data_IF_068864713705
#
_entry.id   IF_068864713705
#
_cell.length_a   1.000
_cell.length_b   1.000
_cell.length_c   1.000
_cell.angle_alpha   90.00
_cell.angle_beta   90.00
_cell.angle_gamma   90.00
#
_symmetry.space_group_name_H-M   'P 1'
#
loop_
_entity.id
_entity.type
_entity.pdbx_description
1 polymer ?
#
# COMPACT_ATOMS: atom_id res chain seq x y z
N UNK A 1 19.93 16.65 13.44
CA UNK A 1 19.50 15.33 13.38
C UNK A 1 18.33 14.62 13.40
N UNK A 2 18.37 13.08 13.90
CA UNK A 2 17.10 12.22 13.05
C UNK A 2 16.70 11.60 14.76
N UNK A 3 15.78 11.07 15.26
CA UNK A 3 15.74 9.78 15.85
C UNK A 3 16.43 8.34 15.94
N UNK A 4 17.08 8.26 16.18
CA UNK A 4 18.39 6.90 16.70
C UNK A 4 17.73 5.72 17.46
N UNK A 5 16.58 5.63 18.00
CA UNK A 5 16.02 4.60 18.97
C UNK A 5 15.51 3.58 18.02
N UNK A 6 16.17 2.66 17.28
CA UNK A 6 15.93 1.69 16.72
C UNK A 6 15.41 0.39 17.72
N UNK A 7 14.69 -0.95 16.90
CA UNK A 7 14.91 -2.45 17.16
C UNK A 7 16.09 -2.76 17.84
N UNK A 8 16.07 -3.74 18.54
CA UNK A 8 17.25 -4.31 18.87
C UNK A 8 18.65 -5.03 18.34
N UNK A 9 19.45 -4.25 17.94
CA UNK A 9 20.25 -4.34 17.46
C UNK A 9 20.69 -3.29 15.60
N UNK A 10 19.54 -2.81 15.55
CA UNK A 10 19.60 -1.83 14.50
C UNK A 10 20.39 -0.40 15.29
N UNK A 11 21.10 0.01 14.16
CA UNK A 11 21.79 1.58 14.51
C UNK A 11 21.33 2.67 13.20
N UNK A 12 20.17 3.39 13.44
CA UNK A 12 20.10 4.19 12.82
C UNK A 12 20.53 5.47 12.83
N UNK A 13 20.91 5.78 11.55
CA UNK A 13 22.00 6.70 11.62
C UNK A 13 21.41 8.95 12.25
N UNK A 14 22.31 9.41 12.56
CA UNK A 14 22.07 10.36 13.44
C UNK A 14 21.40 12.00 12.68
N UNK A 15 21.93 11.30 11.42
CA UNK A 15 21.65 12.60 10.27
C UNK A 15 20.82 12.11 9.25
N UNK A 16 20.06 12.70 8.93
CA UNK A 16 19.40 12.46 7.24
C UNK A 16 19.27 14.00 6.40
N UNK A 17 19.31 13.67 5.13
CA UNK A 17 18.96 14.84 4.08
C UNK A 17 17.56 15.29 3.61
N UNK A 18 16.90 16.17 4.10
CA UNK A 18 15.44 16.42 3.62
C UNK A 18 15.46 16.81 2.30
N UNK A 19 15.19 16.50 1.16
CA UNK A 19 14.59 16.95 -0.19
C UNK A 19 13.98 17.63 0.25
N UNK A 20 14.06 19.47 0.05
CA UNK A 20 13.56 20.56 -0.09
C UNK A 20 12.88 21.22 -1.90
N UNK A 21 13.33 20.44 -2.38
CA UNK A 21 13.02 20.64 -3.95
C UNK A 21 12.64 18.95 -4.51
N UNK A 22 11.11 18.73 -5.02
CA UNK A 22 10.27 19.73 -5.19
C UNK A 22 9.52 19.70 -3.96
N UNK A 23 8.79 20.84 -3.30
CA UNK A 23 8.05 20.90 -2.50
C UNK A 23 7.19 19.91 -2.31
N UNK A 24 7.13 19.16 -0.95
CA UNK A 24 6.25 18.10 -0.51
C UNK A 24 4.85 18.23 -1.21
N UNK A 25 4.78 16.72 -1.79
CA UNK A 25 2.85 17.03 -2.14
C UNK A 25 2.22 16.04 -2.00
N UNK A 26 2.38 15.36 -0.67
CA UNK A 26 2.41 14.80 0.29
C UNK A 26 2.97 15.42 1.65
N UNK A 27 1.86 15.01 2.89
CA UNK A 27 2.32 15.46 4.22
C UNK A 27 3.69 14.46 4.63
N UNK A 28 4.30 14.75 5.67
CA UNK A 28 5.84 14.13 5.83
C UNK A 28 5.74 13.33 7.20
N UNK A 29 4.92 14.43 8.15
CA UNK A 29 4.57 13.89 9.35
C UNK A 29 3.36 14.34 9.94
N UNK A 30 2.61 13.77 11.12
CA UNK A 30 1.76 13.89 11.33
C UNK A 30 2.05 14.78 12.62
N UNK A 31 0.76 15.67 12.49
CA UNK A 31 0.69 16.50 13.83
C UNK A 31 -0.68 16.82 14.67
N UNK A 32 -0.46 17.18 16.26
CA UNK A 32 -1.93 17.19 16.63
C UNK A 32 -2.84 18.18 15.83
N UNK A 33 -2.65 18.99 15.07
CA UNK A 33 -3.27 20.44 13.70
C UNK A 33 -3.50 19.53 12.77
N UNK A 34 -3.24 18.14 12.58
CA UNK A 34 -3.59 17.25 11.31
C UNK A 34 -4.41 16.16 11.91
N UNK A 35 -4.95 16.31 12.64
CA UNK A 35 -6.15 15.19 13.39
C UNK A 35 -7.52 15.19 12.65
N UNK A 36 -8.20 14.62 12.63
CA UNK A 36 -9.59 15.02 11.70
C UNK A 36 -10.44 15.84 12.67
N UNK A 37 -11.43 16.91 11.52
CA UNK A 37 -12.10 17.40 12.09
C UNK A 37 -13.72 17.10 11.37
N UNK A 38 -13.96 16.39 10.86
CA UNK A 38 -14.93 15.96 10.67
C UNK A 38 -15.74 15.91 11.47
N UNK A 39 -15.73 15.17 12.71
CA UNK A 39 -17.03 15.56 13.68
C UNK A 39 -15.72 15.38 15.64
N UNK A 40 -16.53 15.82 16.62
CA UNK A 40 -15.76 15.72 17.78
C UNK A 40 -15.52 14.46 17.55
N UNK A 41 -16.41 13.60 17.87
CA UNK A 41 -15.93 12.31 17.84
C UNK A 41 -14.70 11.36 17.39
N UNK A 42 -14.87 12.15 15.80
CA UNK A 42 -13.74 11.53 15.15
C UNK A 42 -12.44 11.87 15.79
N UNK A 43 -12.51 13.38 15.83
CA UNK A 43 -11.50 13.38 16.75
C UNK A 43 -10.61 13.10 18.09
N UNK A 44 -11.52 12.86 18.97
CA UNK A 44 -11.74 12.27 20.19
C UNK A 44 -10.93 10.64 19.71
N UNK A 45 -11.40 10.09 18.78
CA UNK A 45 -11.13 8.25 18.88
C UNK A 45 -9.78 8.34 18.76
N UNK A 46 -9.55 9.44 17.35
CA UNK A 46 -8.05 9.01 16.85
C UNK A 46 -7.11 9.77 17.56
N UNK A 47 -7.20 10.96 18.58
CA UNK A 47 -6.12 11.23 19.41
C UNK A 47 -6.08 10.03 20.51
N UNK A 48 -7.36 9.63 21.22
CA UNK A 48 -6.83 8.30 21.71
C UNK A 48 -6.39 7.08 21.36
N UNK A 49 -6.56 6.67 19.72
CA UNK A 49 -5.68 6.07 18.76
C UNK A 49 -4.11 6.07 18.84
N UNK A 50 -3.57 7.49 18.59
CA UNK A 50 -2.29 8.25 18.61
C UNK A 50 -1.75 8.13 20.03
N UNK A 51 -2.08 8.15 21.18
CA UNK A 51 -1.50 8.07 22.46
C UNK A 51 -0.67 6.37 22.35
N UNK A 52 -0.84 5.84 21.52
CA UNK A 52 -0.49 4.41 21.42
C UNK A 52 0.65 4.59 20.65
N UNK A 53 1.03 5.34 19.54
CA UNK A 53 1.68 5.54 18.51
C UNK A 53 2.72 6.81 18.79
N UNK A 54 4.01 6.16 17.80
CA UNK A 54 4.88 6.97 17.97
C UNK A 54 4.58 8.05 16.16
N UNK A 55 4.79 9.07 16.36
CA UNK A 55 4.88 9.60 15.20
C UNK A 55 5.08 11.29 15.37
N UNK A 56 6.12 11.57 15.78
CA UNK A 56 7.04 12.76 16.07
C UNK A 56 7.86 13.17 14.91
N UNK A 57 8.05 12.33 14.36
CA UNK A 57 9.45 12.79 13.17
C UNK A 57 9.18 11.33 12.21
N UNK A 58 9.49 12.59 10.62
CA UNK A 58 9.50 11.16 9.53
C UNK A 58 10.53 10.38 9.46
N UNK A 59 11.44 10.17 10.20
CA UNK A 59 12.35 9.71 10.06
C UNK A 59 12.20 8.73 11.51
N UNK A 60 11.57 8.53 12.06
CA UNK A 60 11.62 7.51 13.22
C UNK A 60 11.33 6.51 13.22
N UNK A 61 11.90 5.66 13.26
CA UNK A 61 12.14 4.17 12.85
C UNK A 61 10.98 3.10 13.07
N UNK A 62 10.53 2.54 12.90
CA UNK A 62 9.48 1.50 13.14
C UNK A 62 9.75 0.61 14.23
N UNK A 63 8.99 0.68 15.33
CA UNK A 63 8.82 0.16 16.59
C UNK A 63 7.78 -0.55 16.77
N UNK A 64 7.96 -1.22 18.25
CA UNK A 64 7.36 -2.42 18.86
C UNK A 64 5.63 -1.71 19.13
N UNK A 65 5.39 -0.20 19.50
CA UNK A 65 4.53 0.50 19.89
C UNK A 65 3.49 0.85 18.71
N UNK A 66 3.84 1.03 17.21
CA UNK A 66 3.43 1.42 15.94
C UNK A 66 3.95 2.49 15.60
N UNK A 67 4.97 2.95 14.54
CA UNK A 67 5.33 3.93 14.38
C UNK A 67 4.27 4.98 12.72
N UNK A 68 3.82 6.02 13.28
CA UNK A 68 2.68 6.60 12.29
C UNK A 68 3.77 7.22 10.68
N UNK A 69 3.35 6.70 9.05
CA UNK A 69 3.93 7.33 7.98
C UNK A 69 3.33 7.22 7.16
N UNK A 70 3.83 8.19 6.37
CA UNK A 70 3.21 8.86 4.90
C UNK A 70 3.89 8.39 3.90
N UNK A 71 2.87 8.01 2.90
CA UNK A 71 3.31 7.53 1.57
C UNK A 71 3.71 6.37 1.33
N UNK A 72 3.34 5.27 2.47
CA UNK A 72 3.63 4.25 3.12
C UNK A 72 3.20 2.86 1.86
N UNK A 73 2.09 3.49 1.06
CA UNK A 73 0.88 2.59 0.08
C UNK A 73 1.06 3.38 -1.29
N UNK A 74 1.77 4.16 -0.92
CA UNK A 74 2.17 4.89 -2.50
C UNK A 74 1.45 6.30 -2.60
N UNK A 75 2.60 7.03 -1.59
CA UNK A 75 2.78 8.27 -1.63
C UNK A 75 2.97 9.19 -3.17
N UNK A 76 3.81 8.87 -3.75
CA UNK A 76 3.83 9.45 -5.24
C UNK A 76 2.82 7.99 -5.54
N UNK A 77 1.97 8.09 -6.17
CA UNK A 77 1.23 6.73 -6.49
C UNK A 77 1.60 5.59 -7.72
N UNK A 78 2.17 4.37 -7.51
CA UNK A 78 2.32 3.80 -8.52
C UNK A 78 2.24 4.25 -9.98
N UNK A 79 0.72 4.51 -10.43
CA UNK A 79 0.73 4.45 -11.45
C UNK A 79 1.19 5.42 -12.56
N UNK A 80 2.19 6.35 -12.31
CA UNK A 80 2.86 7.12 -12.54
C UNK A 80 2.54 8.48 -12.67
N UNK A 81 3.43 9.28 -13.71
CA UNK A 81 2.71 10.73 -13.43
C UNK A 81 2.68 11.10 -15.20
N UNK A 82 2.41 12.25 -15.21
CA UNK A 82 2.18 12.77 -16.84
C UNK A 82 3.38 13.95 -16.77
N UNK A 83 3.86 14.87 -17.74
CA UNK A 83 4.56 15.86 -17.65
C UNK A 83 4.63 16.08 -18.94
N UNK A 84 4.70 17.86 -18.84
CA UNK A 84 4.50 18.95 -20.56
C UNK A 84 5.68 19.00 -21.16
N UNK A 85 6.32 18.97 -22.29
CA UNK A 85 7.09 19.64 -22.47
C UNK A 85 7.83 20.53 -22.12
N UNK A 86 6.96 21.67 -21.42
CA UNK A 86 7.55 22.77 -20.46
C UNK A 86 8.18 22.44 -19.26
N UNK A 87 8.08 21.28 -18.70
CA UNK A 87 8.34 20.75 -17.50
C UNK A 87 7.38 21.05 -16.46
N UNK A 88 6.09 20.91 -16.42
CA UNK A 88 4.87 21.00 -15.58
C UNK A 88 4.90 19.22 -15.55
N UNK A 89 5.38 18.52 -14.14
CA UNK A 89 4.65 17.57 -13.45
C UNK A 89 3.52 17.55 -12.84
N UNK A 90 2.67 16.35 -13.43
CA UNK A 90 1.62 16.35 -12.82
C UNK A 90 1.52 15.47 -12.28
N UNK A 91 1.50 14.84 -10.86
CA UNK A 91 1.30 13.72 -9.79
C UNK A 91 -0.24 13.80 -8.65
N UNK A 92 -0.55 12.60 -9.10
CA UNK A 92 -1.45 12.61 -7.98
C UNK A 92 -0.62 11.77 -6.36
N UNK A 93 -1.14 11.87 -5.06
CA UNK A 93 -1.15 11.41 -4.50
C UNK A 93 -1.27 10.70 -3.06
N UNK A 94 -1.31 9.95 -2.31
CA UNK A 94 -2.26 9.92 -1.28
C UNK A 94 -1.46 10.44 -0.15
N UNK A 95 -2.31 10.50 1.03
CA UNK A 95 -2.40 11.67 2.13
C UNK A 95 -2.79 10.89 3.19
N UNK A 96 -3.03 9.71 3.21
CA UNK A 96 -3.69 8.52 4.39
C UNK A 96 -2.40 8.37 5.28
N UNK A 97 -2.30 8.52 6.53
CA UNK A 97 -1.33 8.20 7.51
C UNK A 97 -1.38 6.43 7.85
N UNK A 98 -0.47 5.87 7.80
CA UNK A 98 -0.22 4.24 8.03
C UNK A 98 0.20 4.39 9.32
N UNK A 99 0.08 2.99 9.88
CA UNK A 99 0.31 2.76 10.75
C UNK A 99 1.04 1.02 10.78
N UNK A 100 3.09 1.35 11.34
CA UNK A 100 3.98 0.26 10.71
C UNK A 100 3.86 -0.57 12.52
N UNK A 101 3.55 -1.61 13.08
CA UNK A 101 3.60 -1.85 14.00
C UNK A 101 4.61 -3.14 14.19
N UNK A 102 5.82 -3.39 14.80
CA UNK A 102 6.79 -4.53 14.57
C UNK A 102 6.51 -5.25 15.61
N UNK A 103 6.75 -6.24 16.00
CA UNK A 103 6.94 -7.66 16.90
C UNK A 103 7.79 -8.27 16.58
N UNK A 104 9.10 -8.38 18.02
CA UNK A 104 9.63 -9.58 18.03
C UNK A 104 9.04 -11.31 17.19
N UNK A 105 10.12 -11.95 16.69
CA UNK A 105 9.09 -13.25 16.34
C UNK A 105 9.30 -13.93 16.91
N UNK A 106 9.93 -14.04 18.66
CA UNK A 106 9.96 -14.84 19.67
C UNK A 106 8.85 -14.81 20.53
N UNK A 107 8.20 -13.74 20.46
CA UNK A 107 6.74 -13.32 20.89
C UNK A 107 5.38 -14.69 20.49
N UNK A 108 5.99 -15.00 19.13
CA UNK A 108 5.06 -16.09 18.89
C UNK A 108 5.85 -17.34 19.31
N UNK A 109 6.65 -17.44 20.06
CA UNK A 109 7.10 -18.74 20.40
C UNK A 109 6.25 -19.21 22.28
N UNK A 110 4.96 -19.69 21.65
CA UNK A 110 4.15 -20.51 22.71
C UNK A 110 5.38 -21.63 23.00
N UNK A 111 5.31 -22.38 24.49
CA UNK A 111 6.46 -23.14 24.74
C UNK A 111 6.63 -24.51 23.88
N UNK A 112 6.87 -24.55 23.02
CA UNK A 112 7.20 -25.93 22.22
C UNK A 112 8.24 -24.66 20.64
N UNK A 113 8.67 -25.99 19.50
CA UNK A 113 9.35 -25.86 18.59
C UNK A 113 8.53 -24.99 17.53
N UNK A 114 8.54 -24.00 16.86
CA UNK A 114 7.20 -23.26 16.24
C UNK A 114 7.39 -24.25 14.95
N UNK A 115 6.58 -24.48 14.27
CA UNK A 115 6.54 -25.17 13.17
C UNK A 115 7.04 -24.54 12.14
N UNK A 116 7.62 -25.21 11.39
CA UNK A 116 8.76 -24.89 9.85
C UNK A 116 7.76 -23.95 9.31
N UNK A 117 6.10 -24.31 9.05
CA UNK A 117 5.55 -23.77 8.08
C UNK A 117 5.24 -22.18 8.93
N UNK A 118 5.27 -22.23 9.80
CA UNK A 118 4.59 -21.03 10.66
C UNK A 118 6.14 -19.71 10.83
N UNK A 119 7.59 -20.70 10.68
CA UNK A 119 8.69 -19.46 10.59
C UNK A 119 8.62 -19.21 9.03
N UNK A 120 8.27 -19.92 8.34
CA UNK A 120 8.67 -19.33 6.47
C UNK A 120 7.27 -18.40 6.60
N UNK A 121 6.10 -18.63 7.19
CA UNK A 121 5.24 -17.58 7.15
C UNK A 121 5.48 -16.09 7.72
N UNK A 122 6.07 -16.08 8.63
CA UNK A 122 6.27 -14.96 9.55
C UNK A 122 7.45 -14.38 8.74
N UNK A 123 8.75 -15.31 8.14
CA UNK A 123 9.49 -14.62 7.20
C UNK A 123 9.01 -14.13 5.79
N UNK A 124 8.33 -14.77 5.42
CA UNK A 124 7.81 -14.21 4.34
C UNK A 124 6.89 -13.77 3.37
N UNK A 125 5.81 -14.20 4.67
CA UNK A 125 3.81 -13.62 4.29
C UNK A 125 3.61 -12.70 5.82
N UNK A 126 3.91 -12.52 6.65
CA UNK A 126 3.50 -11.68 7.73
C UNK A 126 3.25 -9.94 7.51
N UNK A 127 4.86 -9.69 6.81
CA UNK A 127 5.03 -8.55 6.09
C UNK A 127 3.51 -7.52 5.35
N UNK A 128 2.61 -8.38 4.46
CA UNK A 128 1.57 -7.94 4.40
C UNK A 128 0.50 -8.79 4.67
N UNK A 129 0.42 -10.12 5.33
CA UNK A 129 -0.94 -10.54 5.98
C UNK A 129 -0.91 -10.58 7.37
N UNK A 130 0.33 -9.45 7.81
CA UNK A 130 0.19 -9.89 9.23
C UNK A 130 0.71 -10.66 9.66
N UNK A 131 1.44 -10.88 10.99
CA UNK A 131 1.61 -12.13 11.77
C UNK A 131 0.83 -12.97 12.50
N UNK A 132 -0.36 -12.52 12.51
CA UNK A 132 -1.72 -13.33 13.31
C UNK A 132 -2.47 -13.90 12.20
N UNK A 133 -2.06 -13.42 10.76
CA UNK A 133 -2.97 -14.08 9.82
C UNK A 133 -4.54 -12.89 9.08
N UNK A 134 -4.34 -12.13 9.63
CA UNK A 134 -5.52 -11.32 10.48
C UNK A 134 -5.63 -10.13 9.12
N UNK A 135 -4.39 -10.21 7.95
CA UNK A 135 -4.61 -9.14 7.07
C UNK A 135 -4.26 -7.94 7.05
N UNK A 136 -4.69 -6.86 6.96
CA UNK A 136 -3.98 -5.59 7.13
C UNK A 136 -4.01 -4.62 5.56
N UNK A 137 -4.79 -2.94 5.99
CA UNK A 137 -5.43 -2.06 4.81
C UNK A 137 -6.10 -3.05 3.85
N UNK A 138 -5.08 -3.33 3.02
CA UNK A 138 -5.47 -3.89 1.17
C UNK A 138 -5.39 -5.36 0.95
N UNK A 139 -4.39 -6.03 2.03
CA UNK A 139 -4.08 -6.82 1.80
C UNK A 139 -4.92 -8.13 3.15
N UNK A 140 -5.43 -8.95 1.72
CA UNK A 140 -6.80 -10.26 2.77
C UNK A 140 -6.44 -10.42 4.00
N UNK A 141 -6.79 -11.10 4.84
CA UNK A 141 -7.38 -12.02 5.99
C UNK A 141 -6.74 -13.74 5.34
N UNK A 142 -6.22 -14.12 6.44
CA UNK A 142 -6.10 -15.51 5.57
C UNK A 142 -6.72 -16.48 6.92
N UNK A 143 -6.50 -15.74 8.01
CA UNK A 143 -7.51 -16.32 9.47
C UNK A 143 -8.30 -17.56 8.59
N UNK A 144 -9.22 -17.17 7.92
CA UNK A 144 -11.07 -17.37 7.65
C UNK A 144 -11.05 -18.39 6.74
N UNK A 145 -9.53 -18.76 6.04
CA UNK A 145 -9.31 -19.55 4.76
C UNK A 145 -9.38 -21.23 4.96
N UNK A 146 -9.25 -21.61 6.40
CA UNK A 146 -9.87 -23.43 6.48
C UNK A 146 -10.83 -23.70 6.41
N UNK A 147 -11.11 -24.73 5.83
CA UNK A 147 -12.26 -25.04 5.00
C UNK A 147 -13.13 -24.32 3.92
N UNK A 148 -12.45 -23.45 2.98
CA UNK A 148 -13.07 -22.64 2.13
C UNK A 148 -12.17 -22.72 0.83
N UNK A 149 -10.46 -23.15 1.09
CA UNK A 149 -10.13 -22.98 -0.57
C UNK A 149 -9.01 -24.67 -0.31
N UNK A 150 -9.06 -25.59 -0.52
CA UNK A 150 -7.69 -26.60 -1.11
C UNK A 150 -6.53 -26.13 -0.93
N UNK A 151 -5.81 -26.98 -0.18
CA UNK A 151 -4.40 -26.69 0.15
C UNK A 151 -3.49 -26.66 -1.04
N UNK A 152 -3.40 -27.64 -2.14
CA UNK A 152 -3.41 -27.31 -3.71
C UNK A 152 -3.61 -26.01 -4.49
N UNK A 153 -4.85 -25.29 -3.77
CA UNK A 153 -5.43 -24.11 -4.41
C UNK A 153 -4.66 -22.83 -3.47
N UNK A 154 -4.11 -22.93 -2.69
CA UNK A 154 -3.13 -22.31 -1.91
C UNK A 154 -1.97 -22.40 -2.22
N UNK A 155 -1.09 -23.38 -2.49
CA UNK A 155 -0.26 -24.01 -2.88
C UNK A 155 0.57 -23.48 -4.54
N UNK A 156 -1.09 -23.35 -5.53
CA UNK A 156 -0.60 -22.68 -6.85
C UNK A 156 -0.57 -21.40 -6.28
N UNK A 157 -1.17 -20.77 -5.52
CA UNK A 157 -1.39 -19.18 -5.26
C UNK A 157 -0.02 -18.74 -4.78
N UNK A 158 0.59 -19.55 -3.89
CA UNK A 158 1.82 -19.39 -3.10
C UNK A 158 2.98 -19.14 -4.12
N UNK A 159 3.00 -20.46 -5.41
CA UNK A 159 3.85 -20.80 -6.21
C UNK A 159 3.58 -19.33 -7.47
N UNK A 160 2.73 -19.02 -7.83
CA UNK A 160 2.58 -18.36 -8.65
C UNK A 160 2.21 -16.63 -9.07
N UNK A 161 1.98 -16.68 -7.36
CA UNK A 161 1.23 -15.09 -7.16
C UNK A 161 -0.02 -14.82 -7.79
N UNK A 162 -0.39 -13.89 -7.44
CA UNK A 162 -1.92 -12.75 -7.93
C UNK A 162 -1.86 -11.77 -7.67
N UNK A 163 -2.23 -10.90 -8.31
CA UNK A 163 -2.04 -9.52 -8.48
C UNK A 163 -0.91 -8.95 -7.90
N UNK A 164 -1.33 -8.16 -6.65
CA UNK A 164 0.37 -7.76 -5.59
C UNK A 164 1.10 -8.30 -4.92
N UNK A 165 0.43 -10.02 -5.03
CA UNK A 165 0.88 -10.86 -4.23
C UNK A 165 2.15 -11.56 -4.97
N UNK A 166 3.10 -11.54 -4.83
CA UNK A 166 4.75 -12.10 -6.10
C UNK A 166 4.36 -13.54 -5.68
N UNK A 167 5.07 -14.36 -6.21
CA UNK A 167 5.61 -15.67 -7.01
C UNK A 167 6.87 -15.83 -5.66
N UNK A 168 6.63 -16.86 -5.12
CA UNK A 168 7.10 -18.03 -4.09
C UNK A 168 7.83 -18.84 -4.63
N UNK A 169 8.13 -18.92 -5.86
CA UNK A 169 8.44 -20.16 -6.77
C UNK A 169 10.11 -20.31 -6.30
N UNK A 170 10.85 -19.37 -5.52
CA UNK A 170 12.06 -19.77 -5.00
C UNK A 170 11.77 -20.59 -3.87
N UNK A 171 11.10 -20.98 -3.02
CA UNK A 171 10.55 -21.76 -1.94
C UNK A 171 10.61 -23.52 -2.43
N UNK A 172 10.97 -24.36 -2.00
CA UNK A 172 10.96 -25.43 -2.35
C UNK A 172 9.40 -26.20 -2.29
N UNK A 173 9.23 -26.80 -2.72
CA UNK A 173 7.77 -27.73 -3.07
C UNK A 173 7.09 -27.82 -1.53
N UNK A 174 8.27 -28.66 -0.81
CA UNK A 174 7.85 -28.75 0.58
C UNK A 174 7.41 -27.73 1.55
N UNK A 175 8.51 -26.54 1.61
CA UNK A 175 8.26 -25.21 2.22
C UNK A 175 7.03 -24.43 1.55
N UNK A 176 5.90 -24.61 0.27
CA UNK A 176 5.33 -23.91 0.03
C UNK A 176 4.20 -24.73 1.52
N UNK A 177 4.20 -26.44 0.74
CA UNK A 177 3.42 -27.29 1.47
C UNK A 177 3.20 -26.96 3.11
N UNK A 178 4.46 -26.56 3.75
CA UNK A 178 4.53 -25.78 4.90
C UNK A 178 3.60 -25.29 5.03
N UNK A 179 3.98 -24.27 4.65
CA UNK A 179 3.06 -22.67 4.30
C UNK A 179 1.85 -22.72 4.41
N UNK A 180 0.98 -23.56 3.31
CA UNK A 180 -0.03 -23.58 2.67
C UNK A 180 -0.78 -24.50 4.18
N UNK A 181 -0.20 -25.32 4.41
CA UNK A 181 -0.33 -25.77 5.79
C UNK A 181 -1.18 -25.39 6.66
N UNK A 182 0.14 -24.21 7.07
CA UNK A 182 -0.21 -23.25 8.48
C UNK A 182 -1.28 -22.57 7.98
N UNK A 183 -1.55 -21.79 6.95
CA UNK A 183 -2.05 -20.63 6.64
C UNK A 183 -3.58 -21.52 6.60
N UNK A 184 -4.12 -22.88 6.55
CA UNK A 184 -5.27 -23.69 6.55
C UNK A 184 -5.16 -24.36 7.64
N UNK A 185 -4.70 -24.13 8.99
CA UNK A 185 -4.24 -24.23 9.95
C UNK A 185 -4.32 -26.21 10.14
N UNK A 186 -3.78 -26.67 8.95
CA UNK A 186 -3.73 -28.30 9.38
C UNK A 186 -2.65 -28.68 9.79
N UNK A 187 -2.59 -29.88 10.02
CA UNK A 187 -0.93 -30.36 10.40
C UNK A 187 -0.03 -30.31 9.28
N UNK A 188 1.22 -29.90 9.73
CA UNK A 188 2.26 -29.71 9.14
C UNK A 188 2.47 -31.52 8.21
N UNK A 189 2.83 -31.32 6.99
CA UNK A 189 3.63 -32.73 6.00
C UNK A 189 4.46 -32.81 6.89
N UNK A 190 4.45 -34.35 6.86
CA UNK A 190 5.52 -35.23 7.00
C UNK A 190 6.59 -35.12 5.80
N UNK A 191 7.40 -34.82 6.04
CA UNK A 191 8.19 -35.17 5.07
C UNK A 191 8.37 -36.65 4.39
N UNK A 192 8.33 -37.44 3.50
CA UNK A 192 8.01 -38.73 3.24
C UNK A 192 10.06 -39.00 3.27
N UNK A 193 10.07 -40.22 3.83
CA UNK A 193 11.59 -40.72 4.57
C UNK A 193 12.57 -40.89 3.09
N UNK A 194 12.16 -40.79 2.23
CA UNK A 194 13.16 -40.68 1.11
C UNK A 194 13.79 -39.58 0.85
N UNK A 195 12.56 -38.16 0.90
CA UNK A 195 12.93 -36.77 0.38
C UNK A 195 14.12 -36.80 2.32
N UNK A 196 14.14 -36.86 2.96
CA UNK A 196 14.80 -36.86 4.37
C UNK A 196 15.96 -36.96 4.08
N UNK A 197 16.56 -37.99 3.18
CA UNK A 197 17.81 -38.24 3.31
C UNK A 197 18.63 -37.19 2.25
N UNK A 198 18.01 -37.04 0.89
CA UNK A 198 18.14 -36.03 0.18
C UNK A 198 18.40 -34.56 0.29
N UNK A 199 17.35 -34.39 1.52
CA UNK A 199 17.51 -33.16 1.99
C UNK A 199 17.75 -32.94 3.31
N UNK A 200 18.50 -34.07 3.61
CA UNK A 200 19.19 -33.46 4.90
C UNK A 200 20.72 -33.56 4.34
N UNK A 201 21.19 -34.43 3.37
CA UNK A 201 22.64 -33.95 2.63
C UNK A 201 22.44 -32.31 2.17
N UNK A 202 21.54 -32.28 0.79
CA UNK A 202 21.27 -31.30 0.68
C UNK A 202 21.20 -30.20 1.91
N UNK A 203 20.69 -30.25 2.47
CA UNK A 203 20.71 -29.24 4.01
C UNK A 203 22.19 -29.17 4.76
N UNK A 204 23.13 -30.14 4.65
CA UNK A 204 24.43 -30.02 5.05
C UNK A 204 25.12 -28.98 3.79
N UNK A 205 24.70 -29.58 2.51
CA UNK A 205 25.60 -28.87 1.35
C UNK A 205 24.79 -26.94 1.71
N UNK A 206 23.66 -26.90 1.73
CA UNK A 206 23.01 -25.81 2.25
C UNK A 206 23.62 -25.03 3.47
N UNK A 207 23.73 -25.78 4.50
CA UNK A 207 24.50 -25.46 5.40
C UNK A 207 25.80 -24.75 5.27
N UNK A 208 27.19 -25.50 4.27
CA UNK A 208 28.12 -24.81 4.09
C UNK A 208 27.46 -23.86 2.94
N UNK A 209 26.73 -23.52 2.30
CA UNK A 209 26.60 -22.53 1.65
C UNK A 209 26.06 -21.46 2.39
N UNK A 210 25.54 -21.51 4.03
CA UNK A 210 24.84 -20.78 4.50
C UNK A 210 25.96 -19.77 5.07
N UNK A 211 27.04 -19.69 5.15
CA UNK A 211 28.25 -19.61 5.89
C UNK A 211 28.83 -18.86 4.78
N UNK A 212 28.20 -18.49 3.51
CA UNK A 212 28.47 -17.61 2.52
C UNK A 212 27.45 -17.44 1.79
N UNK A 213 26.22 -17.26 1.91
CA UNK A 213 24.55 -16.67 1.60
C UNK A 213 24.75 -15.42 2.85
N UNK A 214 24.03 -14.42 2.20
CA UNK A 214 23.56 -13.35 2.97
C UNK A 214 22.67 -13.47 4.53
N UNK A 215 23.04 -14.18 5.63
CA UNK A 215 22.31 -14.52 6.33
C UNK A 215 21.51 -14.35 7.29
N UNK A 216 21.52 -12.91 6.95
CA UNK A 216 20.47 -12.00 8.27
C UNK A 216 18.79 -13.22 8.25
N UNK A 217 18.42 -13.26 9.63
CA UNK A 217 17.20 -13.30 9.91
C UNK A 217 16.97 -12.25 10.74
N UNK A 218 15.70 -11.59 10.20
CA UNK A 218 15.08 -10.71 11.14
C UNK A 218 14.66 -10.96 12.12
N UNK A 219 14.88 -10.50 13.23
CA UNK A 219 14.36 -10.95 14.61
C UNK A 219 13.22 -9.97 15.11
N UNK A 220 12.73 -9.11 14.39
CA UNK A 220 11.48 -8.15 14.46
C UNK A 220 10.90 -8.26 12.80
N UNK A 221 9.47 -8.77 12.80
CA UNK A 221 8.81 -9.02 11.48
C UNK A 221 7.86 -7.83 11.70
N UNK A 222 6.92 -7.28 10.77
CA UNK A 222 5.68 -6.59 11.00
C UNK A 222 4.87 -7.09 11.81
N UNK A 223 4.02 -6.69 12.60
CA UNK A 223 3.33 -7.16 13.45
C UNK A 223 1.34 -6.56 12.65
N UNK A 224 1.53 -5.20 12.52
CA UNK A 224 0.24 -5.05 11.86
C UNK A 224 0.92 -3.98 10.69
N UNK A 225 -0.16 -3.36 10.14
CA UNK A 225 0.66 -2.58 8.81
C UNK A 225 -1.41 -2.12 8.76
N UNK A 226 -1.59 -1.35 9.18
CA UNK A 226 -2.89 -1.09 8.99
C UNK A 226 -3.00 0.50 8.54
N UNK A 227 -3.89 1.40 7.96
CA UNK A 227 -4.51 3.09 8.06
C UNK A 227 -4.70 3.23 9.05
N UNK A 228 -4.44 4.51 9.99
CA UNK A 228 -5.00 5.52 10.89
C UNK A 228 -6.11 5.76 10.67
N UNK A 229 -7.78 5.29 11.21
CA UNK A 229 -9.15 5.65 10.45
C UNK A 229 -9.41 6.14 11.87
N UNK A 230 -11.06 7.04 11.80
CA UNK A 230 -11.36 6.82 12.51
C UNK A 230 -12.77 5.97 12.94
N UNK A 231 -13.91 6.32 13.72
CA UNK A 231 -14.58 5.46 14.12
C UNK A 231 -15.50 5.18 12.87
N UNK A 232 -15.79 6.09 12.20
CA UNK A 232 -16.58 5.51 10.76
C UNK A 232 -16.53 5.32 9.23
N UNK A 233 -14.27 5.47 9.47
CA UNK A 233 -14.02 3.98 8.86
C UNK A 233 -13.39 5.22 8.11
N UNK A 234 -12.93 6.21 7.85
CA UNK A 234 -12.54 7.27 7.09
C UNK A 234 -10.97 7.75 7.96
N UNK A 235 -9.90 7.86 6.86
CA UNK A 235 -8.49 8.66 7.42
C UNK A 235 -8.48 9.42 8.57
N UNK A 236 -8.02 8.98 9.16
CA UNK A 236 -7.86 9.66 10.46
C UNK A 236 -7.47 11.53 10.97
N UNK A 237 -7.18 11.81 9.45
CA UNK A 237 -6.75 13.06 9.40
C UNK A 237 -7.37 14.10 8.71
N UNK A 238 -7.07 15.19 8.94
CA UNK A 238 -8.04 16.37 7.85
C UNK A 238 -7.71 15.80 6.51
N UNK A 239 -8.81 16.29 6.06
CA UNK A 239 -8.76 16.14 4.43
C UNK A 239 -7.64 17.20 3.58
N UNK A 240 -6.95 17.26 2.75
CA UNK A 240 -7.71 16.25 1.55
C UNK A 240 -7.07 14.78 2.34
N UNK A 241 -7.36 13.80 1.63
CA UNK A 241 -7.03 12.59 2.21
C UNK A 241 -6.06 12.06 0.59
N UNK A 242 -6.74 12.31 -1.00
CA UNK A 242 -6.12 12.01 -1.84
C UNK A 242 -5.71 13.60 -2.46
N UNK A 243 -5.13 13.66 -3.19
CA UNK A 243 -4.44 15.12 -3.95
C UNK A 243 -3.81 14.60 -5.63
N UNK A 244 -4.62 16.09 -6.35
CA UNK A 244 -3.72 16.10 -7.50
C UNK A 244 -2.75 17.44 -7.86
N UNK A 245 -1.56 16.90 -7.95
CA UNK A 245 -0.63 18.49 -7.77
C UNK A 245 -0.21 18.41 -9.60
N UNK A 246 0.19 19.67 -9.38
CA UNK A 246 1.23 20.01 -10.71
C UNK A 246 2.18 20.76 -10.09
N UNK A 247 3.72 20.87 -10.70
CA UNK A 247 4.78 20.60 -9.93
C UNK A 247 5.57 21.12 -11.37
N UNK A 248 6.04 22.73 -11.30
CA UNK A 248 7.52 23.46 -12.52
C UNK A 248 8.81 22.26 -11.57
N UNK A 249 9.08 21.73 -12.79
CA UNK A 249 10.10 20.60 -12.46
C UNK A 249 11.16 21.64 -12.67
N UNK A 250 11.45 22.26 -13.24
CA UNK A 250 12.41 23.69 -13.75
C UNK A 250 12.56 24.64 -11.98
N UNK A 251 11.51 24.88 -11.38
CA UNK A 251 11.67 25.81 -9.74
C UNK A 251 11.70 24.54 -8.88
N UNK A 252 11.27 23.65 -9.13
CA UNK A 252 10.26 22.60 -7.80
C UNK A 252 9.59 22.94 -7.10
N UNK A 253 8.65 24.15 -7.45
CA UNK A 253 7.67 25.00 -6.86
C UNK A 253 6.20 23.80 -7.41
N UNK A 254 5.56 24.10 -6.69
CA UNK A 254 4.02 23.34 -6.69
C UNK A 254 2.85 24.41 -7.61
N UNK A 255 2.64 24.29 -8.40
CA UNK A 255 1.62 25.31 -9.07
C UNK A 255 0.03 25.29 -8.64
N UNK A 256 -0.13 24.11 -8.42
CA UNK A 256 -1.46 23.79 -8.07
C UNK A 256 -1.78 22.58 -6.95
N UNK A 257 -2.59 22.50 -5.70
CA UNK A 257 -3.11 21.26 -5.32
C UNK A 257 -4.84 20.94 -5.27
N UNK A 258 -5.28 19.83 -5.98
CA UNK A 258 -6.18 19.99 -5.25
C UNK A 258 -7.29 18.44 -4.99
N UNK A 259 -7.92 18.36 -3.97
CA UNK A 259 -8.83 16.98 -4.05
C UNK A 259 -8.77 16.13 -4.84
N UNK A 260 -8.20 15.05 -4.57
CA UNK A 260 -8.33 13.41 -6.07
C UNK A 260 -9.69 12.71 -5.58
N UNK A 261 -10.64 13.06 -6.03
CA UNK A 261 -11.91 12.39 -5.55
C UNK A 261 -12.77 12.63 -4.70
N UNK A 262 -13.45 12.27 -3.78
CA UNK A 262 -14.76 12.61 -2.93
C UNK A 262 -15.33 11.48 -2.33
N UNK A 263 -15.71 11.50 -1.15
CA UNK A 263 -16.94 10.75 -0.26
C UNK A 263 -18.05 11.06 -0.47
N UNK A 264 -18.90 10.17 -1.14
CA UNK A 264 -20.83 11.23 -1.37
C UNK A 264 -20.91 11.21 -0.27
N UNK A 265 -20.82 10.35 0.93
CA UNK A 265 -21.48 10.51 2.21
C UNK A 265 -21.16 11.96 2.99
N UNK A 266 -20.03 11.95 2.63
CA UNK A 266 -19.02 13.35 3.51
C UNK A 266 -20.14 14.39 2.69
N UNK A 267 -19.87 14.58 1.29
CA UNK A 267 -20.31 15.48 0.59
C UNK A 267 -22.01 15.95 0.92
N UNK A 268 -22.55 14.77 0.92
CA UNK A 268 -24.08 14.70 1.57
C UNK A 268 -24.55 15.51 2.74
N UNK A 269 -23.24 15.83 4.39
CA UNK A 269 -23.06 15.70 4.93
C UNK A 269 -22.84 17.76 5.15
N UNK A 270 -22.38 18.00 3.85
CA UNK A 270 -22.10 19.61 3.28
C UNK A 270 -20.54 19.53 3.88
N UNK A 271 -19.84 18.55 3.66
CA UNK A 271 -18.07 18.77 3.76
C UNK A 271 -17.79 18.43 1.85
N UNK A 272 -16.79 19.59 1.72
CA UNK A 272 -16.25 19.56 0.49
C UNK A 272 -15.36 18.28 0.05
N UNK A 273 -15.65 18.53 -1.21
CA UNK A 273 -14.31 17.20 -1.64
C UNK A 273 -13.29 16.58 -0.98
N UNK A 274 -13.08 15.25 0.02
CA UNK A 274 -12.26 15.61 0.88
C UNK A 274 -11.15 14.90 0.17
N UNK A 275 -11.03 14.54 -1.07
CA UNK A 275 -10.17 13.44 -1.74
C UNK A 275 -10.16 12.10 -1.44
N UNK A 276 -9.88 11.02 -2.02
CA UNK A 276 -9.79 9.42 -1.41
C UNK A 276 -8.43 8.86 -1.87
N UNK A 277 -8.20 7.80 -1.28
CA UNK A 277 -6.81 7.07 -1.63
C UNK A 277 -7.32 6.47 -3.21
N UNK A 278 -6.36 7.02 -3.77
CA UNK A 278 -5.72 6.84 -5.26
C UNK A 278 -5.14 6.48 -5.91
N UNK A 279 -5.31 5.35 -6.87
CA UNK A 279 -4.26 4.28 -7.01
C UNK A 279 -4.56 4.20 -8.94
N UNK A 280 -3.50 5.00 -9.82
CA UNK A 280 -3.23 4.78 -11.08
C UNK A 280 -2.81 6.17 -11.08
N UNK A 281 -2.25 6.40 -12.92
CA UNK A 281 -1.74 8.07 -13.43
C UNK A 281 -2.77 8.52 -13.91
N UNK A 282 -1.86 10.11 -13.90
CA UNK A 282 -2.88 11.04 -14.96
C UNK A 282 -1.99 10.61 -16.56
N UNK A 283 -2.86 10.99 -17.28
CA UNK A 283 -2.21 11.76 -18.70
C UNK A 283 -2.59 13.19 -19.09
N UNK A 284 -1.49 14.13 -19.54
CA UNK A 284 -1.35 15.17 -19.51
C UNK A 284 -1.78 15.46 -21.76
N UNK A 285 -2.49 16.10 -22.24
CA UNK A 285 -2.86 16.63 -23.24
C UNK A 285 -2.30 17.50 -23.55
N UNK A 286 -2.04 18.01 -25.10
CA UNK A 286 -1.64 19.48 -25.22
C UNK A 286 -2.60 20.19 -25.65
N UNK A 287 -3.65 19.99 -25.24
CA UNK A 287 -4.95 20.93 -25.23
C UNK A 287 -5.32 21.50 -23.87
N UNK A 288 -4.28 21.02 -23.16
CA UNK A 288 -4.18 21.52 -21.71
C UNK A 288 -5.25 21.36 -20.68
N UNK A 289 -5.21 20.00 -20.53
CA UNK A 289 -6.17 18.84 -19.91
C UNK A 289 -5.29 17.51 -19.16
N UNK A 290 -5.48 17.41 -18.27
CA UNK A 290 -5.03 16.29 -17.58
C UNK A 290 -6.35 15.41 -16.92
N UNK A 291 -5.91 14.21 -17.59
CA UNK A 291 -6.90 12.93 -17.42
C UNK A 291 -6.49 12.55 -16.34
N UNK A 292 -7.56 11.90 -14.95
CA UNK A 292 -7.15 10.79 -14.39
C UNK A 292 -8.90 9.99 -13.83
N UNK A 293 -8.20 8.78 -13.64
CA UNK A 293 -9.51 8.77 -12.99
C UNK A 293 -9.45 8.11 -11.59
N UNK A 294 -8.37 6.93 -11.28
CA UNK A 294 -7.76 6.42 -9.70
C UNK A 294 -8.57 6.57 -8.88
N UNK A 295 -9.44 7.21 -8.14
CA UNK A 295 -10.37 7.37 -7.20
C UNK A 295 -11.13 6.43 -6.67
N UNK A 296 -12.03 6.34 -5.68
CA UNK A 296 -12.95 5.24 -5.09
C UNK A 296 -14.20 5.71 -5.64
N UNK A 297 -14.61 7.30 -5.87
CA UNK A 297 -16.14 7.54 -6.35
C UNK A 297 -16.06 6.72 -7.86
N UNK A 298 -15.39 6.34 -8.60
CA UNK A 298 -15.36 5.56 -10.13
C UNK A 298 -15.70 6.53 -10.55
N UNK A 299 -14.64 7.86 -10.87
CA UNK A 299 -15.00 9.06 -11.54
C UNK A 299 -14.07 8.71 -12.88
N UNK A 300 -14.10 9.08 -13.83
CA UNK A 300 -12.57 9.74 -14.55
C UNK A 300 -12.52 11.81 -14.69
N UNK A 301 -11.72 11.56 -14.32
CA UNK A 301 -12.13 13.64 -14.58
C UNK A 301 -10.99 14.39 -15.70
N UNK A 302 -11.35 14.99 -16.44
CA UNK A 302 -10.50 15.96 -16.76
C UNK A 302 -10.05 17.54 -16.03
N UNK A 303 -8.98 17.40 -15.48
CA UNK A 303 -8.49 18.64 -14.79
C UNK A 303 -7.76 20.12 -16.18
N UNK A 304 -8.27 21.21 -15.57
CA UNK A 304 -7.23 22.02 -16.24
C UNK A 304 -5.92 22.14 -15.65
N UNK A 305 -5.38 22.02 -17.28
CA UNK A 305 -3.41 21.93 -16.62
C UNK A 305 -3.22 23.03 -15.88
N UNK A 306 -3.09 24.44 -15.95
CA UNK A 306 -3.05 25.36 -15.11
C UNK A 306 -3.34 25.89 -14.06
N UNK A 307 -4.86 25.51 -13.94
CA UNK A 307 -5.52 25.81 -12.46
C UNK A 307 -5.59 24.63 -11.94
N UNK A 308 -6.27 23.82 -12.30
CA UNK A 308 -6.51 22.02 -11.19
C UNK A 308 -7.87 22.32 -11.36
N UNK A 309 -9.01 23.01 -11.55
CA UNK A 309 -10.09 22.90 -11.79
C UNK A 309 -10.84 21.95 -12.72
N UNK A 310 -11.52 21.12 -12.06
CA UNK A 310 -12.35 20.19 -13.36
C UNK A 310 -13.31 20.81 -14.50
N UNK A 311 -12.46 20.37 -15.80
CA UNK A 311 -13.62 20.69 -16.32
C UNK A 311 -14.71 20.08 -17.17
N UNK A 312 -14.53 18.48 -16.85
CA UNK A 312 -15.73 17.63 -16.82
C UNK A 312 -15.02 16.67 -15.82
N UNK A 313 -15.78 15.32 -16.07
CA UNK A 313 -16.27 14.43 -15.32
C UNK A 313 -16.99 13.25 -15.72
N UNK A 314 -17.28 11.91 -15.66
CA UNK A 314 -17.88 10.63 -16.24
C UNK A 314 -17.75 9.57 -15.21
N UNK A 315 -18.87 9.22 -14.71
CA UNK A 315 -18.92 8.07 -13.97
C UNK A 315 -18.85 6.90 -14.75
N UNK A 316 -17.75 5.90 -13.89
CA UNK A 316 -17.18 4.75 -14.57
C UNK A 316 -18.12 3.42 -13.98
N UNK A 317 -18.41 2.76 -14.53
CA UNK A 317 -19.05 1.63 -14.26
C UNK A 317 -18.58 0.44 -13.64
N UNK A 318 -17.43 0.88 -12.85
CA UNK A 318 -16.21 0.42 -11.61
C UNK A 318 -15.26 1.56 -11.90
N UNK A 319 -14.73 1.23 -10.98
CA UNK A 319 -12.88 1.99 -10.45
C UNK A 319 -12.63 1.89 -11.45
N UNK A 320 -11.65 3.39 -12.12
CA UNK A 320 -10.84 3.01 -12.95
C UNK A 320 -9.06 3.54 -12.24
N UNK A 321 -8.83 1.93 -12.07
CA UNK A 321 -7.26 2.31 -11.02
C UNK A 321 -5.80 2.02 -12.23
N UNK A 322 -6.37 2.26 -13.32
CA UNK A 322 -5.37 2.52 -14.17
C UNK A 322 -5.23 3.48 -14.91
N UNK A 323 -3.87 3.63 -15.47
CA UNK A 323 -3.56 5.31 -16.23
C UNK A 323 -4.51 5.12 -17.44
N UNK A 324 -5.05 5.79 -17.63
CA UNK A 324 -5.88 5.96 -18.74
C UNK A 324 -4.68 6.56 -19.58
N UNK A 325 -5.24 5.67 -21.25
CA UNK A 325 -4.29 6.14 -22.68
C UNK A 325 -4.99 6.73 -23.14
N UNK A 326 -4.05 7.83 -24.45
CA UNK A 326 -4.64 8.28 -25.13
C UNK A 326 -4.25 7.63 -26.44
N UNK A 327 -5.15 7.80 -28.07
CA UNK A 327 -4.73 7.40 -29.40
C UNK A 327 -5.43 8.04 -30.39
N UNK A 328 -5.11 8.04 -31.97
CA UNK A 328 -5.77 8.81 -32.64
C UNK A 328 -6.13 7.60 -33.98
N UNK A 329 -7.18 7.87 -34.03
CA UNK A 329 -7.86 7.44 -35.51
C UNK A 329 -8.45 8.37 -36.65
N UNK A 330 -7.50 7.76 -37.79
CA UNK A 330 -8.39 8.67 -38.80
C UNK A 330 -8.62 10.62 -38.07
N UNK A 331 -7.37 10.76 -37.57
CA UNK A 331 -7.12 12.43 -37.33
C UNK A 331 -8.38 12.73 -35.96
N UNK A 332 -9.11 12.09 -35.31
CA UNK A 332 -9.75 12.01 -34.06
C UNK A 332 -8.92 11.61 -32.60
N UNK A 333 -8.85 12.02 -31.54
CA UNK A 333 -8.10 11.71 -30.58
C UNK A 333 -9.05 10.72 -29.74
N UNK A 334 -9.04 9.85 -29.16
CA UNK A 334 -9.38 9.05 -28.36
C UNK A 334 -9.01 9.17 -26.93
N UNK A 335 -9.39 9.03 -25.80
CA UNK A 335 -8.94 8.80 -24.36
C UNK A 335 -9.46 7.67 -24.08
N UNK A 336 -9.11 6.49 -23.69
CA UNK A 336 -9.79 4.99 -22.79
C UNK A 336 -8.88 4.90 -21.51
N UNK A 337 -10.11 4.25 -20.61
CA UNK A 337 -9.86 3.80 -19.33
C UNK A 337 -10.09 2.40 -19.18
N UNK A 338 -9.58 1.75 -18.42
CA UNK A 338 -10.08 0.68 -18.15
C UNK A 338 -10.80 0.61 -16.39
N UNK A 339 -12.24 0.42 -16.70
CA UNK A 339 -13.17 0.12 -15.82
C UNK A 339 -13.02 -1.22 -14.94
N UNK A 340 -11.73 -1.48 -14.20
CA UNK A 340 -11.36 -2.81 -13.77
C UNK A 340 -12.07 -3.36 -12.13
N UNK A 341 -12.17 -1.77 -11.48
CA UNK A 341 -12.59 -2.05 -10.18
C UNK A 341 -11.12 -2.67 -9.34
N UNK A 342 -11.53 -3.74 -8.02
CA UNK A 342 -10.87 -4.40 -7.43
C UNK A 342 -10.67 -3.46 -5.90
N UNK A 343 -9.52 -3.57 -4.89
CA UNK A 343 -9.57 -2.91 -4.20
C UNK A 343 -10.88 -2.42 -2.83
N UNK A 344 -11.54 -3.54 -2.53
CA UNK A 344 -12.50 -3.82 -1.74
C UNK A 344 -13.85 -2.87 -2.62
N UNK A 345 -13.66 -2.42 -4.13
CA UNK A 345 -15.11 -1.89 -4.68
C UNK A 345 -15.47 -3.20 -5.27
N UNK A 346 -16.41 -2.89 -5.96
CA UNK A 346 -17.13 -3.73 -7.36
C UNK A 346 -15.98 -4.10 -8.02
N UNK A 347 -16.26 -4.95 -8.46
CA UNK A 347 -14.72 -5.53 -9.87
C UNK A 347 -16.12 -5.20 -10.92
N UNK A 348 -15.18 -4.74 -12.00
CA UNK A 348 -15.20 -4.64 -13.22
C UNK A 348 -14.54 -5.16 -14.58
N UNK A 349 -14.52 -5.04 -15.65
CA UNK A 349 -13.62 -5.38 -16.44
C UNK A 349 -14.02 -5.08 -18.10
N UNK A 350 -14.57 -3.57 -18.25
CA UNK A 350 -15.03 -2.83 -19.29
C UNK A 350 -13.64 -1.60 -19.63
N UNK A 351 -13.54 -1.39 -20.93
CA UNK A 351 -12.81 -0.25 -21.39
C UNK A 351 -13.57 0.59 -21.53
N UNK A 352 -13.67 2.12 -21.44
CA UNK A 352 -14.49 3.09 -22.00
C UNK A 352 -13.76 3.89 -22.95
N UNK A 353 -14.21 4.13 -23.37
CA UNK A 353 -13.82 5.47 -24.52
C UNK A 353 -14.52 6.67 -24.18
N UNK A 354 -13.88 7.59 -24.88
CA UNK A 354 -13.91 8.98 -24.74
C UNK A 354 -13.55 9.69 -26.25
N UNK A 355 -14.25 10.22 -27.44
CA UNK A 355 -13.60 10.96 -28.23
C UNK A 355 -13.32 12.31 -28.04
N UNK A 356 -12.37 12.83 -28.08
CA UNK A 356 -11.95 14.44 -27.75
C UNK A 356 -12.68 15.46 -29.03
#
# INVERSE_FOLDING_TARGET
PVPVKGLPGEHPWPVQKYPVKPQPFSRQVLTEADITDISKEAREYVTRQLESYTFDHKFTPPDEKGTVLFGYSGGAEWGGNAITPGGVLYQNANEEPWILQMTNIDSFRTTGKVPEGQQLYLKNCAMCHGAERKGGGQFPALDALSGKISLEAVHELIKNGSGRMPSFAHLSEAEIRMLGAYILDMPEPRPEKAAHREAFDAGKEKMKQKANSFGFQPQYVVKSWKQLKDHEGYPGIKPPWGTMNAIDLNTGKKLWSVPLGEYEALTARGIPPTGTDNYGGPVVTEGGLVFIAATKDEKIRAFDSETGEIRWQYPLPAAGFATPITYEIDGRQYLVIAAGGGRGLKSGGKYVAFAL
#
